data_IF_988099064049
#
_entry.id   IF_988099064049
#
_cell.length_a   1.000
_cell.length_b   1.000
_cell.length_c   1.000
_cell.angle_alpha   90.00
_cell.angle_beta   90.00
_cell.angle_gamma   90.00
#
_symmetry.space_group_name_H-M   'P 1'
#
loop_
_entity.id
_entity.type
_entity.pdbx_description
1 polymer ?
#
# COMPACT_ATOMS: atom_id res chain seq x y z
N UNK A 1 -5.58 -0.63 -34.89
CA UNK A 1 -6.01 -0.48 -33.50
C UNK A 1 -6.58 -2.27 -32.75
N UNK A 2 -5.17 -2.41 -32.14
CA UNK A 2 -5.54 -4.02 -31.60
C UNK A 2 -6.61 -3.97 -30.33
N UNK A 3 -6.93 -4.64 -30.12
CA UNK A 3 -7.97 -4.74 -29.00
C UNK A 3 -7.11 -5.64 -28.22
N UNK A 4 -6.61 -4.46 -27.21
CA UNK A 4 -6.00 -5.32 -25.56
C UNK A 4 -7.51 -5.77 -24.89
N UNK A 5 -7.95 -6.97 -25.35
CA UNK A 5 -8.31 -7.35 -24.43
C UNK A 5 -8.23 -8.26 -23.16
N UNK A 6 -8.12 -7.39 -22.21
CA UNK A 6 -7.57 -7.56 -20.69
C UNK A 6 -7.98 -9.11 -20.58
N UNK A 7 -7.54 -10.16 -20.73
CA UNK A 7 -7.62 -11.08 -20.34
C UNK A 7 -7.54 -11.17 -18.63
N UNK A 8 -8.84 -11.05 -17.81
CA UNK A 8 -9.17 -11.37 -17.02
C UNK A 8 -8.87 -12.81 -16.45
N UNK A 9 -7.51 -13.32 -16.54
CA UNK A 9 -7.13 -14.28 -15.92
C UNK A 9 -7.76 -14.40 -14.67
N UNK A 10 -8.76 -14.74 -13.87
CA UNK A 10 -9.11 -14.95 -12.02
C UNK A 10 -8.42 -15.78 -11.61
N UNK A 11 -7.54 -16.83 -12.07
CA UNK A 11 -7.12 -18.04 -11.34
C UNK A 11 -5.19 -17.20 -11.28
N UNK A 12 -4.57 -15.94 -11.67
CA UNK A 12 -4.08 -15.16 -11.08
C UNK A 12 -4.19 -14.06 -10.15
N UNK A 13 -3.88 -15.01 -8.94
CA UNK A 13 -4.44 -13.50 -7.79
C UNK A 13 -4.05 -12.40 -7.75
N UNK A 14 -4.41 -11.29 -7.30
CA UNK A 14 -4.19 -9.78 -7.42
C UNK A 14 -2.89 -9.22 -7.73
N UNK A 15 -2.15 -9.02 -8.61
CA UNK A 15 -0.83 -8.72 -8.95
C UNK A 15 -0.34 -7.21 -7.71
N UNK A 16 -1.28 -6.86 -7.42
CA UNK A 16 -1.33 -6.12 -6.28
C UNK A 16 -1.11 -6.22 -4.93
N UNK A 17 -1.18 -7.93 -4.59
CA UNK A 17 -0.44 -8.53 -3.33
C UNK A 17 0.02 -9.46 -3.35
N UNK A 18 0.52 -9.57 -4.76
CA UNK A 18 1.56 -11.22 -4.84
C UNK A 18 3.24 -10.55 -4.40
N UNK A 19 4.02 -11.19 -3.75
CA UNK A 19 5.48 -11.33 -3.87
C UNK A 19 6.19 -10.29 -4.60
N UNK A 20 6.90 -9.55 -4.52
CA UNK A 20 8.35 -9.16 -5.61
C UNK A 20 8.95 -10.60 -6.12
N UNK A 21 9.20 -11.41 -5.00
CA UNK A 21 9.73 -12.97 -5.76
C UNK A 21 9.19 -13.43 -6.64
N UNK A 22 7.76 -13.74 -6.58
CA UNK A 22 6.86 -14.65 -7.33
C UNK A 22 6.75 -13.44 -8.63
N UNK A 23 6.46 -12.13 -8.59
CA UNK A 23 6.55 -11.68 -10.06
C UNK A 23 7.65 -11.67 -11.06
N UNK A 24 9.02 -11.71 -10.03
CA UNK A 24 10.02 -11.40 -11.16
C UNK A 24 11.24 -12.39 -11.10
N UNK A 25 10.60 -13.32 -10.23
CA UNK A 25 11.65 -14.78 -9.90
C UNK A 25 12.72 -14.47 -9.65
N UNK A 26 13.22 -13.09 -8.60
CA UNK A 26 14.36 -12.59 -8.17
C UNK A 26 13.54 -12.21 -6.96
N UNK A 27 15.12 -12.75 -5.69
CA UNK A 27 14.95 -12.68 -4.25
C UNK A 27 15.22 -11.15 -4.41
N UNK A 28 14.67 -11.03 -2.80
CA UNK A 28 14.42 -9.32 -2.04
C UNK A 28 15.57 -8.79 -2.00
N UNK A 29 16.60 -9.46 -1.34
CA UNK A 29 17.85 -9.20 -0.80
C UNK A 29 19.04 -10.42 -1.48
N UNK A 30 19.50 -9.44 -1.97
CA UNK A 30 21.18 -9.87 -2.90
C UNK A 30 22.01 -10.81 -1.47
N UNK A 31 22.70 -11.43 -1.93
CA UNK A 31 23.56 -12.50 -0.61
C UNK A 31 24.40 -11.69 -0.56
N UNK A 32 25.06 -10.81 -1.05
CA UNK A 32 26.10 -10.30 -1.06
C UNK A 32 26.29 -8.99 -0.15
N UNK A 33 25.15 -8.30 -0.05
CA UNK A 33 25.04 -7.07 0.54
C UNK A 33 25.56 -7.43 2.27
N UNK A 34 26.51 -7.25 2.55
CA UNK A 34 26.71 -6.93 4.49
C UNK A 34 25.84 -6.71 5.23
N UNK A 35 25.26 -7.43 5.73
CA UNK A 35 24.65 -7.79 6.94
C UNK A 35 24.81 -6.96 8.27
N UNK A 36 23.85 -5.00 8.41
CA UNK A 36 23.76 -4.20 8.70
C UNK A 36 22.89 -4.65 10.31
N UNK A 37 23.66 -6.14 10.95
CA UNK A 37 22.95 -6.14 12.05
C UNK A 37 21.75 -5.46 13.24
N UNK A 38 22.06 -3.92 13.28
CA UNK A 38 21.14 -3.01 14.05
C UNK A 38 19.98 -3.22 14.33
N UNK A 39 19.53 -3.29 13.31
CA UNK A 39 17.72 -2.89 12.60
C UNK A 39 17.18 -3.69 12.83
N UNK A 40 17.37 -5.13 12.73
CA UNK A 40 16.18 -6.19 11.96
C UNK A 40 16.16 -7.20 13.48
N UNK A 41 16.24 -7.08 14.71
CA UNK A 41 16.40 -7.83 15.71
C UNK A 41 14.87 -8.25 16.21
N UNK A 42 14.02 -8.80 15.79
CA UNK A 42 12.72 -9.30 16.52
C UNK A 42 12.77 -8.95 17.93
N UNK A 43 12.32 -8.11 18.58
CA UNK A 43 11.94 -7.76 19.64
C UNK A 43 11.22 -9.46 20.68
N UNK A 44 11.05 -9.82 21.24
CA UNK A 44 10.09 -10.52 21.73
C UNK A 44 8.35 -9.89 21.29
N UNK A 45 7.67 -11.17 20.88
CA UNK A 45 6.35 -10.43 20.73
C UNK A 45 5.66 -9.34 22.14
N UNK A 46 6.00 -10.13 22.87
CA UNK A 46 5.46 -9.56 24.39
C UNK A 46 6.09 -8.05 24.60
N UNK A 47 7.07 -8.04 23.48
CA UNK A 47 7.82 -6.69 24.21
C UNK A 47 7.27 -5.55 22.88
N UNK A 48 6.44 -5.50 22.47
CA UNK A 48 5.53 -4.99 21.67
C UNK A 48 5.02 -3.92 22.32
N UNK A 49 4.84 -3.74 23.94
CA UNK A 49 4.53 -2.52 24.58
C UNK A 49 5.71 -2.95 25.81
N UNK A 50 6.81 -2.37 25.20
CA UNK A 50 7.82 -1.87 26.19
C UNK A 50 9.08 -2.65 26.92
N UNK A 51 10.11 -2.45 27.33
CA UNK A 51 11.14 -2.49 27.73
C UNK A 51 11.80 -3.72 27.56
N UNK A 52 13.09 -3.45 27.27
CA UNK A 52 14.17 -4.67 26.31
C UNK A 52 15.18 -6.07 27.75
N UNK A 53 15.26 -6.76 26.77
CA UNK A 53 16.64 -6.90 27.06
C UNK A 53 16.88 -8.25 25.99
N UNK A 54 18.31 -8.69 25.49
CA UNK A 54 18.73 -9.15 24.46
C UNK A 54 19.07 -10.65 24.65
N UNK A 55 19.41 -10.92 23.57
CA UNK A 55 20.95 -12.16 23.10
C UNK A 55 20.72 -12.48 21.62
N UNK A 56 21.76 -13.01 21.40
CA UNK A 56 22.15 -13.04 19.38
C UNK A 56 22.67 -14.26 19.21
N UNK A 57 22.34 -15.28 18.10
CA UNK A 57 22.95 -15.83 17.50
C UNK A 57 23.50 -15.73 15.99
N UNK A 58 24.32 -16.90 15.81
CA UNK A 58 25.28 -16.96 14.18
C UNK A 58 24.17 -17.67 12.71
N UNK A 59 25.14 -17.16 11.97
CA UNK A 59 24.56 -17.48 10.64
C UNK A 59 25.01 -18.86 10.15
N UNK A 60 24.53 -19.40 8.77
CA UNK A 60 24.37 -20.54 8.22
C UNK A 60 24.59 -20.27 6.75
N UNK A 61 25.84 -20.76 5.83
CA UNK A 61 26.04 -20.54 4.51
C UNK A 61 25.28 -21.26 3.66
N UNK A 62 24.26 -20.74 2.64
CA UNK A 62 23.97 -21.03 1.34
C UNK A 62 23.99 -21.06 0.11
N UNK A 63 24.66 -21.94 -0.85
CA UNK A 63 25.58 -22.32 -2.04
C UNK A 63 24.05 -21.88 -2.84
N UNK A 64 24.78 -21.15 -4.21
CA UNK A 64 23.64 -20.95 -5.13
C UNK A 64 23.76 -21.75 -6.32
N UNK A 65 22.49 -22.18 -7.01
CA UNK A 65 22.42 -22.88 -8.32
C UNK A 65 21.50 -22.11 -9.18
N UNK A 66 21.58 -22.37 -10.10
CA UNK A 66 20.87 -22.21 -11.33
C UNK A 66 19.39 -21.80 -11.39
N UNK A 67 18.83 -20.56 -12.29
CA UNK A 67 17.81 -20.07 -12.27
C UNK A 67 16.13 -21.18 -12.77
N UNK A 68 16.11 -21.81 -11.88
CA UNK A 68 14.71 -22.00 -11.74
C UNK A 68 14.08 -21.00 -10.73
N UNK A 69 12.89 -20.56 -11.62
CA UNK A 69 12.30 -19.48 -10.82
C UNK A 69 11.73 -19.70 -9.35
N UNK A 70 11.74 -18.34 -8.87
CA UNK A 70 11.30 -18.73 -7.36
C UNK A 70 9.95 -19.87 -7.05
N UNK A 71 10.27 -20.79 -6.13
CA UNK A 71 8.70 -21.53 -6.01
C UNK A 71 7.88 -20.28 -4.91
N UNK A 72 6.44 -20.80 -5.55
CA UNK A 72 5.53 -20.10 -4.39
C UNK A 72 5.44 -21.43 -3.00
N UNK A 73 5.59 -20.37 -2.11
CA UNK A 73 5.48 -21.30 -0.92
C UNK A 73 4.83 -19.90 0.42
N UNK A 74 4.85 -20.69 1.16
CA UNK A 74 3.66 -20.38 2.68
C UNK A 74 4.25 -18.78 2.69
N UNK A 75 5.46 -19.03 2.64
CA UNK A 75 6.18 -17.64 3.35
C UNK A 75 5.34 -15.86 2.13
N UNK A 76 5.14 -16.61 0.91
CA UNK A 76 4.45 -15.59 -0.11
C UNK A 76 3.17 -15.41 0.35
N UNK A 77 2.47 -16.07 0.89
CA UNK A 77 1.18 -15.83 1.50
C UNK A 77 0.64 -15.22 2.30
N UNK A 78 1.52 -15.48 3.04
CA UNK A 78 1.85 -14.68 4.59
C UNK A 78 2.45 -13.31 4.43
N UNK A 79 3.10 -12.80 3.23
CA UNK A 79 3.41 -11.35 2.52
C UNK A 79 1.92 -11.05 1.64
N UNK A 80 1.74 -11.88 1.43
CA UNK A 80 0.59 -11.40 0.14
C UNK A 80 -0.42 -11.07 1.01
N UNK A 81 -1.22 -11.93 2.29
CA UNK A 81 -2.06 -11.42 3.50
C UNK A 81 -1.35 -10.14 3.87
N UNK A 82 -0.34 -10.00 4.14
CA UNK A 82 0.61 -8.42 4.86
C UNK A 82 0.25 -7.66 4.40
N UNK A 83 0.08 -7.26 2.92
CA UNK A 83 -0.14 -6.18 1.89
C UNK A 83 -1.60 -6.10 1.96
N UNK A 84 -2.76 -6.66 2.19
CA UNK A 84 -3.91 -7.16 2.05
C UNK A 84 -3.96 -6.15 3.22
N UNK A 85 -3.54 -6.71 4.49
CA UNK A 85 -3.58 -6.08 6.05
C UNK A 85 -3.56 -4.48 5.97
N UNK A 86 -2.27 -4.27 5.23
CA UNK A 86 -1.51 -2.40 5.03
C UNK A 86 -2.67 -2.17 4.14
N UNK A 87 -3.49 -2.88 3.17
CA UNK A 87 -4.32 -1.99 2.37
C UNK A 87 -5.69 -1.44 3.02
N UNK A 88 -5.84 -2.55 3.52
CA UNK A 88 -7.26 -2.02 4.88
C UNK A 88 -6.79 -1.16 5.64
N UNK A 89 -5.89 -0.85 5.75
CA UNK A 89 -5.61 -0.18 6.88
C UNK A 89 -5.55 1.23 6.37
N UNK A 90 -4.90 1.32 4.97
CA UNK A 90 -5.20 2.77 4.72
C UNK A 90 -6.42 3.09 3.92
N UNK A 91 -6.87 2.39 3.09
CA UNK A 91 -8.35 2.43 2.62
C UNK A 91 -9.38 2.17 3.07
N UNK A 92 -9.74 2.06 4.00
CA UNK A 92 -11.19 1.72 5.01
C UNK A 92 -10.94 2.86 6.62
N UNK A 93 -11.71 3.82 6.75
CA UNK A 93 -11.58 4.93 7.63
C UNK A 93 -12.02 3.92 8.74
N UNK A 94 -13.19 2.69 8.95
CA UNK A 94 -13.36 2.25 9.87
C UNK A 94 -13.87 1.71 9.87
N UNK A 95 -14.85 0.50 10.61
CA UNK A 95 -15.23 -0.87 10.32
C UNK A 95 -16.39 -1.04 9.23
N UNK A 96 -16.30 -1.53 8.47
CA UNK A 96 -17.10 -1.66 7.11
C UNK A 96 -17.09 -0.55 5.83
N UNK A 97 -16.75 0.46 6.65
CA UNK A 97 -16.67 1.89 5.81
C UNK A 97 -15.41 2.33 5.21
N UNK A 98 -15.15 2.24 3.74
CA UNK A 98 -14.81 2.72 2.55
C UNK A 98 -13.83 4.17 3.05
N UNK A 99 -12.41 4.47 3.09
CA UNK A 99 -12.13 5.74 3.10
C UNK A 99 -12.62 6.88 1.91
N UNK A 100 -13.26 7.91 2.14
CA UNK A 100 -13.65 9.16 1.35
C UNK A 100 -12.36 9.99 1.14
N UNK A 101 -12.34 10.44 -0.20
CA UNK A 101 -10.91 11.52 -0.18
C UNK A 101 -11.74 12.70 -0.64
N UNK A 102 -12.78 13.02 0.24
CA UNK A 102 -13.93 14.38 -0.27
C UNK A 102 -12.92 15.83 -0.02
N UNK A 103 -12.57 16.74 -0.94
CA UNK A 103 -11.45 18.10 -0.33
C UNK A 103 -12.71 18.92 0.06
N UNK A 104 -14.10 18.72 0.05
CA UNK A 104 -14.86 19.89 0.70
C UNK A 104 -14.76 20.57 2.23
N UNK A 105 -14.28 19.25 3.30
CA UNK A 105 -14.85 19.61 4.67
C UNK A 105 -13.68 19.26 5.29
N UNK A 106 -12.22 19.64 4.49
CA UNK A 106 -11.17 19.27 5.22
C UNK A 106 -10.28 20.14 5.54
N UNK A 107 -9.09 20.58 6.19
CA UNK A 107 -8.26 21.29 6.14
C UNK A 107 -7.26 21.10 5.71
N UNK A 108 -6.39 21.95 4.90
CA UNK A 108 -5.45 22.01 4.30
C UNK A 108 -4.20 20.93 4.59
N UNK A 109 -4.07 21.20 6.04
CA UNK A 109 -3.16 19.51 6.27
C UNK A 109 -3.82 18.55 6.14
N UNK A 110 -5.13 17.93 6.58
CA UNK A 110 -5.92 17.36 6.62
C UNK A 110 -5.97 16.30 4.75
N UNK A 111 -6.30 17.52 4.27
CA UNK A 111 -6.08 17.27 2.70
C UNK A 111 -4.88 17.17 1.72
N UNK A 112 -3.52 17.85 2.77
CA UNK A 112 -2.51 16.87 2.08
C UNK A 112 -1.93 15.55 2.45
N UNK A 113 -2.57 15.15 3.86
CA UNK A 113 -2.30 13.80 3.85
C UNK A 113 -2.96 12.91 3.57
N UNK A 114 -4.87 13.13 3.25
CA UNK A 114 -5.03 12.66 2.37
C UNK A 114 -4.56 12.04 1.08
N UNK A 115 -4.10 13.20 0.10
CA UNK A 115 -3.51 13.10 -1.22
C UNK A 115 -2.15 12.07 -0.97
N UNK A 116 -1.78 12.61 -0.21
CA UNK A 116 -0.58 11.57 0.34
C UNK A 116 -0.68 10.07 0.02
N UNK A 117 -2.01 9.39 0.83
CA UNK A 117 -2.31 8.35 1.33
C UNK A 117 -2.79 7.73 -0.28
N UNK A 118 -3.71 8.84 -0.72
CA UNK A 118 -4.66 8.29 -2.20
C UNK A 118 -3.32 8.14 -3.07
N UNK A 119 -2.32 8.74 -3.24
CA UNK A 119 -0.85 8.53 -4.20
C UNK A 119 -0.31 7.11 -3.57
N UNK A 120 -0.02 6.80 -2.26
CA UNK A 120 0.30 5.78 -1.90
C UNK A 120 -0.08 4.26 -2.06
N UNK A 121 -1.50 4.46 -1.67
CA UNK A 121 -2.18 3.58 -2.53
C UNK A 121 -2.60 3.31 -3.96
N UNK A 122 -2.23 4.10 -4.38
CA UNK A 122 -2.43 3.99 -6.16
C UNK A 122 -1.20 3.19 -6.52
N UNK A 123 -0.32 4.27 -6.40
CA UNK A 123 1.54 3.64 -6.58
C UNK A 123 1.39 2.26 -6.46
N UNK A 124 0.99 2.06 -5.78
CA UNK A 124 1.83 0.45 -4.54
C UNK A 124 -0.08 -0.54 -4.30
N UNK A 125 -1.02 -0.61 -4.71
CA UNK A 125 -1.64 -1.73 -5.13
C UNK A 125 -3.06 -1.60 -6.29
N UNK A 126 -3.15 0.33 -6.22
CA UNK A 126 -3.94 0.26 -7.71
C UNK A 126 -3.27 0.07 -9.14
N UNK A 127 -1.70 0.40 -9.17
CA UNK A 127 -1.08 0.69 -10.86
C UNK A 127 -0.83 -0.80 -11.27
N UNK A 128 -1.20 -1.02 -11.87
CA UNK A 128 -1.05 -2.58 -12.08
C UNK A 128 0.19 -2.48 -13.06
N UNK A 129 1.10 -1.54 -13.32
CA UNK A 129 2.61 -1.89 -13.70
C UNK A 129 3.47 -1.84 -12.94
N UNK A 130 4.16 -0.73 -12.45
CA UNK A 130 4.65 -0.53 -11.19
C UNK A 130 4.81 -1.70 -10.15
N UNK A 131 3.87 -2.42 -9.83
CA UNK A 131 4.34 -3.16 -8.64
C UNK A 131 5.51 -3.73 -8.27
N UNK A 132 6.30 -4.61 -9.00
CA UNK A 132 7.04 -5.71 -7.92
C UNK A 132 8.08 -4.57 -7.45
N UNK A 133 8.85 -3.66 -8.08
CA UNK A 133 9.74 -2.73 -8.25
C UNK A 133 9.57 -1.85 -6.90
N UNK A 134 8.05 -1.56 -7.11
CA UNK A 134 7.72 -0.87 -5.36
C UNK A 134 7.80 -1.71 -4.32
N UNK A 135 7.43 -2.83 -4.31
CA UNK A 135 7.20 -3.99 -3.73
C UNK A 135 8.44 -3.75 -3.22
N UNK A 136 9.73 -4.10 -3.71
CA UNK A 136 11.47 -4.29 -3.47
C UNK A 136 11.69 -3.21 -2.58
N UNK A 137 10.78 -1.73 -2.75
CA UNK A 137 11.66 -0.50 -1.93
C UNK A 137 10.67 -0.86 -1.02
N UNK A 138 9.29 -0.71 -0.58
CA UNK A 138 8.95 -0.95 0.34
C UNK A 138 9.28 -2.05 1.33
N UNK A 139 9.99 -3.21 0.66
CA UNK A 139 10.30 -4.13 1.54
C UNK A 139 11.35 -4.40 1.73
N UNK A 140 12.29 -3.33 1.24
CA UNK A 140 13.96 -3.40 1.04
C UNK A 140 13.95 -1.96 2.26
N UNK A 141 13.77 -1.11 2.31
CA UNK A 141 13.63 0.63 2.90
C UNK A 141 12.80 0.91 4.19
N UNK A 142 12.69 0.46 5.52
CA UNK A 142 12.14 0.78 5.92
C UNK A 142 11.36 2.04 6.25
N UNK A 143 12.79 3.10 5.81
CA UNK A 143 12.01 4.95 6.03
C UNK A 143 11.06 4.78 4.94
N UNK A 144 10.87 4.08 3.70
CA UNK A 144 10.45 3.87 2.74
C UNK A 144 8.98 3.48 3.24
N UNK A 145 9.06 2.22 3.61
CA UNK A 145 8.09 2.11 4.51
C UNK A 145 7.05 2.45 5.59
N UNK A 146 7.59 3.29 6.27
CA UNK A 146 6.97 4.08 7.41
C UNK A 146 6.61 5.19 6.86
N UNK A 147 7.29 6.27 5.70
CA UNK A 147 6.51 7.05 5.29
C UNK A 147 5.93 6.97 4.08
N UNK A 148 5.39 5.97 3.38
CA UNK A 148 4.49 5.94 2.50
C UNK A 148 3.21 4.93 3.44
N UNK A 149 3.74 3.74 3.87
CA UNK A 149 2.45 3.01 4.26
C UNK A 149 2.03 3.39 5.53
N UNK A 150 2.87 3.65 6.65
CA UNK A 150 2.64 3.52 8.00
C UNK A 150 1.87 5.02 8.57
N UNK A 151 2.25 5.81 7.25
CA UNK A 151 2.06 7.04 7.80
C UNK A 151 0.92 7.70 6.72
N UNK A 152 0.31 6.55 5.81
CA UNK A 152 -1.31 6.97 5.47
C UNK A 152 -2.04 6.20 6.09
N UNK A 153 -1.74 5.16 6.97
CA UNK A 153 -3.32 4.45 7.41
C UNK A 153 -4.07 5.55 8.38
N UNK A 154 -5.02 5.06 8.20
CA UNK A 154 -6.06 6.12 8.88
C UNK A 154 -6.25 6.41 10.05
N UNK A 155 -6.61 6.91 10.81
CA UNK A 155 -7.10 7.32 12.59
C UNK A 155 -7.40 5.98 13.23
N UNK A 156 -8.24 5.33 12.47
CA UNK A 156 -8.71 4.13 13.28
C UNK A 156 -8.23 2.73 13.35
N UNK A 157 -7.28 3.06 12.28
CA UNK A 157 -6.01 2.33 12.49
C UNK A 157 -4.35 2.30 13.28
N UNK A 158 -4.31 3.66 13.48
CA UNK A 158 -3.30 3.94 14.31
C UNK A 158 -3.02 3.19 15.19
N UNK A 159 -3.57 2.47 16.18
CA UNK A 159 -3.11 1.33 17.53
C UNK A 159 -2.93 0.04 16.52
N UNK A 160 -2.55 0.13 15.31
CA UNK A 160 -2.61 -1.51 14.68
C UNK A 160 -0.85 -1.39 14.25
N UNK A 161 -0.28 0.00 13.60
CA UNK A 161 1.14 0.48 13.45
C UNK A 161 1.86 -0.71 14.36
N UNK A 162 1.73 -0.90 15.44
CA UNK A 162 3.10 -1.33 15.93
C UNK A 162 2.97 -2.92 15.57
N UNK A 163 1.84 -3.56 15.32
CA UNK A 163 1.40 -5.11 15.04
C UNK A 163 2.21 -5.03 13.73
N UNK A 164 1.70 -4.06 12.64
CA UNK A 164 2.65 -4.03 11.50
C UNK A 164 3.94 -3.68 11.41
N UNK A 165 4.42 -3.07 12.10
CA UNK A 165 6.01 -2.66 11.87
C UNK A 165 6.69 -4.05 12.51
N UNK A 166 6.13 -4.98 13.23
CA UNK A 166 6.35 -6.26 13.57
C UNK A 166 7.05 -7.28 12.60
N UNK A 167 5.43 -7.40 12.20
CA UNK A 167 4.81 -8.36 10.78
C UNK A 167 6.13 -8.29 9.92
N UNK A 168 6.21 -6.83 9.67
CA UNK A 168 7.42 -6.12 8.18
C UNK A 168 8.77 -6.81 9.10
N UNK A 169 9.51 -6.22 9.96
CA UNK A 169 10.24 -6.83 10.70
C UNK A 169 10.63 -8.71 10.35
N UNK A 170 9.36 -9.26 10.68
CA UNK A 170 9.28 -10.64 10.44
C UNK A 170 9.53 -11.07 9.47
N UNK A 171 8.84 -10.60 8.15
CA UNK A 171 8.47 -11.10 6.94
C UNK A 171 10.03 -10.45 6.10
N UNK A 172 10.98 -9.36 6.74
CA UNK A 172 12.37 -9.00 6.23
C UNK A 172 13.01 -9.79 6.88
N UNK A 173 13.37 -10.15 8.29
CA UNK A 173 14.36 -11.01 8.70
C UNK A 173 14.30 -12.16 7.74
N UNK A 174 12.73 -12.82 7.59
CA UNK A 174 12.70 -13.92 7.03
C UNK A 174 13.39 -14.09 5.64
N UNK A 175 12.98 -13.07 4.85
CA UNK A 175 13.48 -12.91 3.54
C UNK A 175 14.90 -13.02 3.59
N UNK A 176 15.41 -12.14 4.63
CA UNK A 176 17.07 -11.91 4.03
C UNK A 176 17.72 -13.13 4.92
N UNK A 177 17.57 -13.73 5.31
CA UNK A 177 18.12 -15.00 6.18
C UNK A 177 17.62 -15.93 5.30
N UNK A 178 16.56 -16.25 4.46
CA UNK A 178 15.86 -17.09 3.69
C UNK A 178 15.95 -18.60 4.71
N UNK A 179 15.04 -17.93 5.88
CA UNK A 179 14.79 -19.25 6.90
C UNK A 179 13.08 -18.60 7.56
N UNK A 180 12.55 -19.47 6.72
CA UNK A 180 10.61 -19.24 6.79
C UNK A 180 10.35 -20.33 7.64
N UNK A 181 10.61 -20.92 8.65
CA UNK A 181 10.25 -21.64 10.08
C UNK A 181 9.68 -20.83 11.07
N UNK A 182 8.73 -21.48 11.67
CA UNK A 182 7.48 -20.68 12.35
C UNK A 182 7.20 -19.51 12.39
N UNK A 183 7.52 -18.44 10.67
CA UNK A 183 7.06 -17.46 10.60
C UNK A 183 5.66 -17.46 10.75
N UNK A 184 4.82 -18.12 10.32
CA UNK A 184 3.13 -18.70 10.25
C UNK A 184 3.00 -18.07 12.22
N UNK A 185 3.36 -19.22 12.68
CA UNK A 185 3.42 -19.42 14.27
C UNK A 185 3.75 -17.93 14.29
N UNK A 186 4.58 -16.98 14.20
CA UNK A 186 5.11 -15.48 14.20
C UNK A 186 4.08 -14.73 14.43
N UNK A 187 2.92 -15.25 12.83
CA UNK A 187 1.81 -14.41 12.80
C UNK A 187 0.77 -14.44 13.51
N UNK A 188 0.49 -15.64 13.68
CA UNK A 188 -0.42 -16.26 14.58
C UNK A 188 -0.57 -15.31 16.05
N UNK A 189 0.46 -15.90 16.61
CA UNK A 189 1.01 -15.21 17.91
C UNK A 189 1.18 -13.40 18.22
N UNK A 190 1.08 -13.13 17.12
CA UNK A 190 1.61 -11.43 16.67
C UNK A 190 0.51 -11.20 16.84
N UNK A 191 -1.10 -11.43 16.62
CA UNK A 191 -2.33 -11.51 16.10
C UNK A 191 -3.36 -11.52 17.58
N UNK A 192 -2.94 -13.06 17.98
CA UNK A 192 -3.41 -13.41 19.52
C UNK A 192 -3.27 -12.65 20.39
N UNK A 193 -2.07 -11.93 20.04
CA UNK A 193 -1.68 -10.61 21.15
C UNK A 193 -2.30 -9.37 21.23
N UNK A 194 -2.09 -9.38 19.91
CA UNK A 194 -3.25 -7.79 19.51
C UNK A 194 -4.75 -8.09 19.83
N UNK A 195 -5.31 -9.20 19.86
CA UNK A 195 -6.61 -9.30 20.09
C UNK A 195 -6.85 -9.30 22.08
N UNK A 196 -5.90 -9.98 22.78
CA UNK A 196 -5.65 -10.09 23.78
C UNK A 196 -5.86 -8.52 24.72
N UNK A 197 -4.57 -7.39 23.63
CA UNK A 197 -4.71 -6.03 24.10
C UNK A 197 -5.83 -5.22 24.18
N UNK A 198 -6.33 -5.28 25.60
CA UNK A 198 -7.30 -4.34 25.92
C UNK A 198 -7.76 -3.03 24.97
N UNK A 199 -6.45 -2.02 24.68
CA UNK A 199 -6.44 -0.81 24.45
C UNK A 199 -6.88 -1.27 22.77
N UNK A 200 -6.46 -2.27 22.36
CA UNK A 200 -7.41 -2.93 20.73
C UNK A 200 -8.66 -3.08 20.90
N UNK A 201 -9.16 -4.17 21.64
CA UNK A 201 -10.27 -4.72 21.94
C UNK A 201 -11.21 -3.19 21.97
N UNK A 202 -10.93 -2.85 22.98
CA UNK A 202 -11.67 -1.60 23.43
C UNK A 202 -11.52 -0.22 22.36
N UNK A 203 -10.99 -0.41 21.44
CA UNK A 203 -10.69 1.01 20.85
C UNK A 203 -12.16 1.51 20.28
N UNK A 204 -13.25 0.68 20.09
CA UNK A 204 -14.64 1.67 19.70
C UNK A 204 -15.08 1.99 20.80
N UNK A 205 -14.79 1.82 21.92
CA UNK A 205 -15.75 2.21 23.51
C UNK A 205 -14.83 3.86 23.83
N UNK A 206 -13.77 3.76 23.71
CA UNK A 206 -12.86 5.25 23.43
C UNK A 206 -13.10 6.19 22.90
N UNK A 207 -13.74 5.61 21.37
CA UNK A 207 -13.79 6.42 20.29
C UNK A 207 -14.91 6.14 19.44
N UNK A 208 -16.33 7.24 20.15
CA UNK A 208 -17.81 7.13 20.00
C UNK A 208 -17.96 7.32 18.72
N UNK A 209 -16.78 8.32 17.89
CA UNK A 209 -17.00 7.94 16.29
C UNK A 209 -17.14 6.70 15.78
N UNK A 210 -16.60 5.37 16.01
CA UNK A 210 -16.53 4.49 15.09
C UNK A 210 -17.99 3.55 15.98
N UNK A 211 -18.74 3.93 17.19
CA UNK A 211 -19.69 2.68 17.14
C UNK A 211 -20.87 2.69 16.16
N UNK A 212 -21.10 3.97 15.56
CA UNK A 212 -22.34 3.47 14.52
C UNK A 212 -21.89 2.66 13.44
N UNK A 213 -20.72 3.12 12.94
CA UNK A 213 -20.17 1.63 11.90
C UNK A 213 -19.58 0.46 12.49
N UNK A 214 -19.79 0.05 13.48
CA UNK A 214 -19.57 -1.04 13.76
C UNK A 214 -20.74 -1.80 14.50
N UNK A 215 -21.69 -1.01 14.81
CA UNK A 215 -23.13 -1.42 14.52
C UNK A 215 -23.64 -1.92 13.30
N UNK A 216 -23.56 -1.13 12.16
CA UNK A 216 -23.78 -1.41 10.77
C UNK A 216 -23.01 -2.75 10.36
N UNK A 217 -21.91 -2.86 10.79
CA UNK A 217 -21.13 -4.26 10.31
C UNK A 217 -21.64 -5.31 11.11
N UNK A 218 -21.73 -5.17 12.38
CA UNK A 218 -22.78 -6.52 12.94
C UNK A 218 -24.15 -6.85 12.42
N UNK A 219 -25.05 -6.01 11.89
CA UNK A 219 -26.28 -5.81 11.48
C UNK A 219 -25.83 -6.31 10.39
N UNK A 220 -25.25 -6.03 9.41
CA UNK A 220 -24.69 -7.23 7.92
C UNK A 220 -24.39 -8.14 8.54
N UNK A 221 -23.77 -8.77 9.05
CA UNK A 221 -23.35 -9.84 9.25
C UNK A 221 -24.39 -10.88 10.19
N UNK A 222 -25.21 -10.61 10.90
CA UNK A 222 -26.27 -10.83 11.92
C UNK A 222 -27.27 -11.15 10.31
N UNK A 223 -27.56 -10.37 9.37
CA UNK A 223 -28.19 -10.54 7.64
C UNK A 223 -27.28 -11.63 6.71
N UNK A 224 -26.41 -11.62 7.13
CA UNK A 224 -26.03 -13.16 6.30
C UNK A 224 -25.92 -14.15 6.75
N UNK A 225 -25.67 -14.09 8.13
CA UNK A 225 -25.68 -15.26 9.07
C UNK A 225 -27.36 -15.96 8.80
N UNK A 226 -28.05 -14.71 8.83
CA UNK A 226 -29.71 -15.52 9.07
C UNK A 226 -30.00 -16.07 7.19
N UNK A 227 -29.24 -15.33 6.27
CA UNK A 227 -29.65 -15.78 4.99
C UNK A 227 -28.72 -17.40 4.57
N UNK A 228 -27.76 -17.78 5.18
CA UNK A 228 -26.79 -18.52 5.56
C UNK A 228 -27.50 -19.69 5.99
N UNK A 229 -27.94 -19.83 7.04
CA UNK A 229 -28.96 -20.22 7.66
C UNK A 229 -31.00 -20.64 7.43
N UNK A 230 -30.78 -19.98 6.37
CA UNK A 230 -32.32 -20.12 5.88
C UNK A 230 -32.27 -21.66 5.17
N UNK A 231 -33.38 -22.40 5.70
CA UNK A 231 -33.50 -23.71 4.63
C UNK A 231 -33.33 -23.63 3.63
N UNK A 232 -32.43 -24.17 2.37
CA UNK A 232 -32.53 -24.12 1.12
C UNK A 232 -34.15 -24.58 0.80
N UNK A 233 -34.53 -23.90 -0.16
CA UNK A 233 -35.59 -23.81 -0.63
C UNK A 233 -35.82 -25.47 -1.17
N UNK A 234 -36.74 -26.48 -0.55
CA UNK A 234 -37.31 -27.59 -1.36
C UNK A 234 -36.95 -27.72 -2.37
N UNK A 235 -35.53 -28.38 -3.36
CA UNK A 235 -36.03 -28.40 -4.73
C UNK A 235 -36.83 -29.43 -4.99
N UNK A 236 -38.62 -28.66 -5.12
CA UNK A 236 -39.29 -29.49 -5.20
C UNK A 236 -39.39 -30.17 -6.81
N UNK A 237 -38.90 -31.29 -7.03
CA UNK A 237 -38.71 -31.98 -8.15
C UNK A 237 -39.98 -32.12 -8.39
N UNK A 238 -40.82 -31.23 -8.77
CA UNK A 238 -42.19 -31.94 -9.97
C UNK A 238 -41.43 -30.97 -11.39
N UNK A 239 -41.00 -32.07 -11.72
CA UNK A 239 -40.56 -32.22 -12.79
C UNK A 239 -41.33 -31.99 -14.11
N UNK A 240 -42.27 -31.24 -14.31
CA UNK A 240 -44.00 -30.55 -14.94
C UNK A 240 -42.92 -30.22 -15.73
N UNK A 241 -43.01 -31.53 -17.28
CA UNK A 241 -42.77 -31.47 -18.64
C UNK A 241 -43.93 -30.25 -19.31
N UNK A 242 -43.42 -29.20 -19.24
CA UNK A 242 -43.98 -28.04 -20.05
C UNK A 242 -43.18 -28.23 -21.26
N UNK A 243 -44.82 -28.42 -22.34
CA UNK A 243 -44.07 -29.00 -23.45
C UNK A 243 -43.81 -27.69 -24.34
N UNK A 244 -42.64 -27.37 -24.70
CA UNK A 244 -41.89 -26.87 -25.79
C UNK A 244 -42.92 -26.13 -27.11
N UNK A 245 -43.50 -24.86 -26.82
CA UNK A 245 -44.14 -24.37 -27.79
C UNK A 245 -43.20 -23.17 -27.83
N UNK A 246 -43.13 -23.04 -29.60
CA UNK A 246 -42.21 -22.63 -30.41
C UNK A 246 -42.46 -20.83 -30.51
N UNK A 247 -41.68 -20.42 -30.29
CA UNK A 247 -41.44 -18.69 -30.89
C UNK A 247 -42.08 -17.40 -30.29
N UNK A 248 -41.40 -16.83 -29.80
CA UNK A 248 -41.43 -14.82 -30.00
C UNK A 248 -40.33 -14.57 -29.65
N UNK A 249 -39.37 -13.95 -30.62
CA UNK A 249 -38.14 -12.81 -30.01
C UNK A 249 -39.06 -11.81 -29.57
N UNK A 250 -39.05 -11.46 -27.88
CA UNK A 250 -39.25 -10.78 -27.13
C UNK A 250 -38.46 -9.82 -26.79
N UNK A 251 -38.32 -8.21 -28.31
CA UNK A 251 -37.25 -7.34 -27.75
C UNK A 251 -36.97 -6.86 -26.52
N UNK A 252 -35.72 -6.26 -25.71
CA UNK A 252 -35.70 -6.03 -24.69
C UNK A 252 -36.25 -4.72 -24.79
N UNK A 253 -36.48 -3.56 -24.20
CA UNK A 253 -37.10 -2.19 -24.25
C UNK A 253 -35.60 -1.82 -23.20
N UNK A 254 -34.88 -0.93 -24.64
CA UNK A 254 -34.06 0.04 -23.88
C UNK A 254 -34.66 0.88 -22.96
N UNK A 255 -33.88 0.80 -21.74
CA UNK A 255 -34.79 1.90 -20.68
C UNK A 255 -33.94 3.04 -21.23
N UNK A 256 -35.03 4.04 -21.30
CA UNK A 256 -34.57 5.73 -21.48
C UNK A 256 -33.84 5.85 -20.20
N UNK A 257 -32.83 6.57 -20.59
CA UNK A 257 -32.16 7.61 -19.74
C UNK A 257 -33.22 8.79 -19.86
N UNK A 258 -33.97 9.49 -18.61
CA UNK A 258 -34.04 10.66 -18.06
C UNK A 258 -33.15 11.66 -18.46
N UNK A 259 -33.10 12.33 -19.16
CA UNK A 259 -32.35 13.77 -19.40
C UNK A 259 -32.78 14.54 -18.08
N UNK A 260 -32.07 14.57 -17.43
CA UNK A 260 -32.08 15.83 -16.43
C UNK A 260 -31.67 16.74 -16.61
N UNK A 261 -32.78 17.78 -16.88
CA UNK A 261 -33.19 19.22 -17.47
C UNK A 261 -32.09 19.88 -16.43
N UNK A 262 -31.03 20.41 -16.83
CA UNK A 262 -30.95 21.53 -16.06
C UNK A 262 -31.26 22.62 -16.30
N UNK A 263 -32.11 23.12 -15.38
CA UNK A 263 -33.25 24.59 -15.33
C UNK A 263 -31.82 25.65 -14.84
N UNK A 264 -31.65 26.42 -15.61
CA UNK A 264 -31.09 27.65 -15.16
C UNK A 264 -31.37 28.86 -16.07
N UNK A 265 -32.50 29.41 -14.86
CA UNK A 265 -32.95 30.73 -15.41
C UNK A 265 -32.00 31.30 -15.98
N UNK A 266 -32.22 32.80 -16.53
CA UNK A 266 -31.55 33.66 -16.92
C UNK A 266 -32.27 34.96 -17.03
N UNK A 267 -31.43 35.85 -15.94
CA UNK A 267 -31.47 37.26 -16.02
C UNK A 267 -30.46 38.17 -15.13
N UNK A 268 -29.29 39.34 -15.89
CA UNK A 268 -29.32 40.10 -17.25
C UNK A 268 -28.55 40.77 -16.94
N UNK A 269 -27.78 41.09 -18.18
CA UNK A 269 -26.24 41.64 -18.46
C UNK A 269 -26.35 42.94 -18.53
N UNK A 270 -26.13 44.09 -18.78
CA UNK A 270 -24.85 43.86 -20.20
C UNK A 270 -23.50 44.85 -19.65
N UNK A 271 -22.14 44.64 -20.46
CA UNK A 271 -21.87 44.47 -21.66
C UNK A 271 -20.22 44.48 -21.73
N UNK A 272 -19.56 44.11 -23.03
CA UNK A 272 -19.42 44.64 -24.11
C UNK A 272 -18.35 43.79 -24.71
N UNK A 273 -18.48 43.72 -26.05
CA UNK A 273 -17.55 43.73 -27.41
C UNK A 273 -16.62 42.22 -27.51
N UNK A 274 -17.66 41.88 -28.57
CA UNK A 274 -16.77 41.43 -29.63
C UNK A 274 -15.31 41.44 -30.27
N UNK A 275 -15.05 40.98 -30.83
CA UNK A 275 -14.57 40.13 -31.53
C UNK A 275 -13.69 39.75 -32.75
N UNK A 276 -13.69 38.14 -33.24
CA UNK A 276 -13.09 37.98 -35.09
C UNK A 276 -12.04 36.77 -34.96
N UNK A 277 -12.87 35.92 -35.77
CA UNK A 277 -12.54 34.86 -36.39
C UNK A 277 -10.94 34.15 -37.09
N UNK A 278 -11.98 33.07 -36.93
CA UNK A 278 -11.33 31.82 -38.29
C UNK A 278 -9.91 31.29 -38.17
N UNK A 279 -10.46 30.16 -38.71
CA UNK A 279 -9.90 29.05 -39.81
C UNK A 279 -8.44 28.86 -39.16
N UNK A 280 -8.01 27.54 -39.70
CA UNK A 280 -7.84 26.60 -40.57
C UNK A 280 -6.56 25.89 -40.51
N UNK A 281 -6.66 24.27 -40.63
CA UNK A 281 -5.51 23.55 -41.52
C UNK A 281 -4.55 23.18 -41.14
N UNK A 282 -4.34 22.07 -40.70
CA UNK A 282 -3.35 20.79 -41.61
C UNK A 282 -1.48 21.65 -41.62
N UNK A 283 -0.71 20.16 -41.21
CA UNK A 283 0.15 19.78 -41.84
C UNK A 283 1.27 19.10 -40.97
N UNK A 284 1.71 17.65 -41.29
CA UNK A 284 2.56 17.43 -41.03
C UNK A 284 4.06 17.69 -41.06
N UNK A 285 5.33 17.22 -40.55
CA UNK A 285 6.60 17.04 -40.50
C UNK A 285 7.02 16.66 -38.92
N UNK A 286 7.62 14.89 -39.24
CA UNK A 286 8.66 14.22 -39.90
C UNK A 286 9.78 15.22 -40.10
N UNK A 287 11.11 14.71 -39.22
CA UNK A 287 12.59 14.81 -39.40
C UNK A 287 13.45 14.14 -38.60
N UNK A 288 14.17 13.58 -39.40
CA UNK A 288 14.87 12.68 -38.42
C UNK A 288 15.84 13.47 -38.27
N UNK A 289 17.26 13.09 -37.60
CA UNK A 289 18.78 13.41 -37.04
C UNK A 289 19.40 12.12 -36.61
N UNK A 290 19.87 11.20 -37.25
CA UNK A 290 21.28 11.57 -37.77
C UNK A 290 22.33 11.62 -36.76
N UNK A 291 23.11 10.22 -36.80
CA UNK A 291 24.72 9.70 -36.44
C UNK A 291 25.60 11.04 -36.37
N UNK A 292 26.33 10.85 -35.39
CA UNK A 292 27.91 11.07 -35.45
C UNK A 292 28.04 10.62 -33.92
N UNK A 293 29.70 9.45 -35.33
CA UNK A 293 30.75 8.92 -34.51
C UNK A 293 31.60 9.81 -33.85
N UNK A 294 32.44 9.61 -33.34
CA UNK A 294 33.86 10.40 -32.63
C UNK A 294 34.56 9.30 -32.46
N UNK A 295 35.57 8.72 -32.75
CA UNK A 295 36.57 7.34 -32.42
C UNK A 295 37.90 8.30 -31.81
N UNK A 296 38.57 7.10 -30.76
CA UNK A 296 39.57 7.14 -30.94
C UNK A 296 40.61 7.94 -29.77
N UNK A 297 41.64 7.98 -29.30
CA UNK A 297 42.20 6.89 -28.82
C UNK A 297 43.16 7.17 -27.32
N UNK A 298 43.82 6.21 -26.69
CA UNK A 298 45.28 6.21 -26.16
C UNK A 298 46.63 6.91 -25.65
N UNK A 299 46.77 6.76 -24.77
CA UNK A 299 47.01 6.06 -23.52
C UNK A 299 47.97 6.26 -23.02
N UNK A 300 48.86 6.12 -21.57
CA UNK A 300 50.06 6.04 -20.99
C UNK A 300 49.76 6.99 -19.35
N UNK A 301 49.99 5.68 -18.73
CA UNK A 301 51.19 5.39 -17.27
C UNK A 301 51.84 6.49 -16.68
N UNK A 302 51.60 6.09 -15.55
CA UNK A 302 53.16 6.91 -14.31
C UNK A 302 52.23 7.26 -12.71
N UNK A 303 51.78 6.51 -11.97
CA UNK A 303 53.37 6.57 -10.80
C UNK A 303 53.51 7.58 -9.82
N UNK A 304 52.66 7.21 -8.22
CA UNK A 304 53.38 7.22 -7.37
C UNK A 304 53.73 8.78 -6.68
N UNK A 305 53.14 8.49 -5.49
CA UNK A 305 54.29 9.12 -4.00
C UNK A 305 53.26 10.45 -3.30
N UNK A 306 53.35 9.95 -2.12
CA UNK A 306 53.28 10.94 -0.95
C UNK A 306 52.58 11.94 -0.67
N UNK A 307 51.80 11.38 1.12
CA UNK A 307 51.81 12.03 2.28
C UNK A 307 52.58 13.64 2.34
N UNK A 308 51.76 14.36 3.58
CA UNK A 308 51.92 14.94 4.58
C UNK A 308 50.32 15.59 4.75
N UNK A 309 50.04 15.41 6.09
CA UNK A 309 50.87 15.55 7.32
C UNK A 309 50.03 17.04 7.56
N UNK A 310 49.44 17.29 9.28
CA UNK A 310 49.13 18.17 9.80
C UNK A 310 48.29 18.87 9.61
N UNK A 311 47.05 19.66 10.20
CA UNK A 311 47.17 20.80 11.43
C UNK A 311 46.04 20.61 12.47
N UNK A 312 46.20 21.07 13.21
CA UNK A 312 45.45 21.06 14.39
C UNK A 312 44.90 22.18 14.38
N UNK A 313 43.61 22.63 14.64
CA UNK A 313 42.89 24.07 16.02
C UNK A 313 41.54 23.56 16.30
N UNK A 314 40.69 23.18 17.00
CA UNK A 314 40.69 23.62 18.00
C UNK A 314 39.21 24.67 18.27
N UNK A 315 38.62 24.62 19.49
CA UNK A 315 37.29 25.41 19.96
C UNK A 315 36.14 25.20 18.97
N UNK A 316 35.48 24.88 19.55
CA UNK A 316 34.65 25.44 20.76
C UNK A 316 33.16 26.15 20.56
N UNK A 317 31.72 25.87 21.11
CA UNK A 317 30.44 26.15 20.89
C UNK A 317 29.46 25.66 21.68
N UNK A 318 29.35 25.47 22.94
CA UNK A 318 28.36 25.15 23.73
C UNK A 318 27.19 26.35 23.57
N UNK A 319 26.20 26.32 23.25
CA UNK A 319 25.01 27.24 23.21
C UNK A 319 23.95 26.04 24.44
N UNK A 320 23.82 27.11 25.33
CA UNK A 320 23.10 26.87 26.70
C UNK A 320 21.43 27.46 26.34
N UNK A 321 20.51 26.79 26.18
CA UNK A 321 19.67 26.89 26.30
C UNK A 321 18.91 27.31 27.28
N UNK A 322 18.39 29.11 27.30
CA UNK A 322 17.67 29.60 28.72
C UNK A 322 16.48 29.61 28.98
N UNK A 323 15.88 28.87 29.71
CA UNK A 323 14.34 28.78 30.59
C UNK A 323 13.73 30.10 30.95
N UNK A 324 12.61 30.48 30.04
CA UNK A 324 12.12 31.52 30.48
C UNK A 324 10.55 30.79 31.84
N UNK A 325 11.27 31.38 32.95
CA UNK A 325 9.69 31.49 33.91
C UNK A 325 9.16 31.94 33.78
N UNK A 326 8.07 32.26 34.07
CA UNK A 326 7.07 32.78 33.63
C UNK A 326 6.34 32.91 35.08
N UNK A 327 6.05 33.90 36.16
CA UNK A 327 5.48 34.54 37.28
C UNK A 327 4.30 35.08 37.24
N UNK A 328 3.22 34.17 37.38
CA UNK A 328 1.97 34.99 37.45
C UNK A 328 2.09 35.20 39.15
N UNK A 329 1.63 36.08 39.29
CA UNK A 329 0.67 37.08 40.39
C UNK A 329 -0.85 36.78 40.27
N UNK A 330 -1.12 36.05 41.36
CA UNK A 330 -2.86 36.39 41.79
C UNK A 330 -2.80 37.30 42.90
N UNK A 331 -3.85 37.92 42.85
CA UNK A 331 -4.33 39.44 43.69
C UNK A 331 -4.99 38.38 44.82
#
# INVERSE_FOLDING_TARGET
MEDMAFYDDEHRGTPAFMSYEILTGKPYFQADVPINHGDDDLPPVSSMFGDDDAEAAKPATSKSSTQEGIPHDAVHDLESFFWVFCWLCMTREGPGKKREFKRGTLSPEALVEAQNAQVAIFETFENGYNTPEKKKDLMTSKSTFEEKIIASFTPYFGLVKPVVRYLYRALRKAFRERKFDDLHTTFIDVFNFAEQTPKLRNWHIEKPEYAPMEKAVRKSWEREESVSNSPKPESAGTLEKVSRATGTKRSRPRDEFEVIQEKSEEEAAPASSSPSNRQGRKKRAKTASSSRVSRGAEAVAGAAAQSNSSSQRAAGGRKEHKTYRKRNNCR
#
